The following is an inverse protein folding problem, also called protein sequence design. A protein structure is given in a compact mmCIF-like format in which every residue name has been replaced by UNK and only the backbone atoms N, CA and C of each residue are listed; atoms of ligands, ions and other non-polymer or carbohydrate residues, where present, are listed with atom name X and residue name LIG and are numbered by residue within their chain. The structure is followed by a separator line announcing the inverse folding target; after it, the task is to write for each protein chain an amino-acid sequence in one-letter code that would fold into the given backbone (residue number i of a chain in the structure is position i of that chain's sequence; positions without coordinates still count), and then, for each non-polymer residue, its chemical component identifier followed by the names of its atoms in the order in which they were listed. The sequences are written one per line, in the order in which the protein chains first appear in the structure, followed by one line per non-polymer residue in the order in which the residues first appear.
data_IF_615973085876
#
_entry.id   IF_615973085876
#
_cell.length_a   1.000
_cell.length_b   1.000
_cell.length_c   1.000
_cell.angle_alpha   90.00
_cell.angle_beta   90.00
_cell.angle_gamma   90.00
#
_symmetry.space_group_name_H-M   'P 1'
#
loop_
_entity.id
_entity.type
_entity.pdbx_description
1 polymer ?
#
# COMPACT_ATOMS: atom_id res chain seq x y z
N UNK A 1 6.71 1.29 3.78
CA UNK A 1 6.66 2.08 3.14
C UNK A 1 5.70 3.51 4.03
N UNK A 2 4.70 3.53 3.20
CA UNK A 2 3.76 4.64 4.18
C UNK A 2 4.07 4.97 5.45
N UNK A 3 3.23 3.93 6.27
CA UNK A 3 4.25 3.90 7.95
C UNK A 3 5.40 4.36 8.39
N UNK A 4 6.31 3.93 7.97
CA UNK A 4 7.53 4.13 8.16
C UNK A 4 7.93 6.22 7.46
N UNK A 5 7.49 6.15 6.80
CA UNK A 5 8.02 7.85 6.08
C UNK A 5 7.37 8.47 7.10
N UNK A 6 5.43 8.13 7.28
CA UNK A 6 5.08 9.05 8.45
C UNK A 6 4.98 9.73 9.41
N UNK A 7 6.05 8.07 10.02
CA UNK A 7 6.09 8.30 11.77
C UNK A 7 7.33 8.21 11.51
N UNK A 8 8.43 8.18 10.74
CA UNK A 8 9.76 8.75 10.74
C UNK A 8 10.40 9.47 11.71
N UNK A 9 9.72 10.34 12.45
CA UNK A 9 10.74 10.99 13.19
C UNK A 9 10.32 10.74 14.65
N UNK A 10 8.82 10.21 15.02
CA UNK A 10 8.76 9.32 16.04
C UNK A 10 9.38 7.80 16.04
N UNK A 11 9.77 7.13 15.04
CA UNK A 11 10.32 5.98 15.00
C UNK A 11 11.79 5.85 14.09
N UNK A 12 12.41 6.66 14.39
CA UNK A 12 13.72 6.45 13.21
C UNK A 12 14.32 5.11 12.87
N UNK A 13 14.34 5.22 11.93
CA UNK A 13 15.29 3.78 11.37
C UNK A 13 16.21 3.15 11.86
N UNK A 14 17.54 4.15 12.27
CA UNK A 14 18.50 3.96 13.35
C UNK A 14 18.26 3.98 14.47
N UNK A 15 16.41 3.69 15.23
CA UNK A 15 16.17 3.31 16.28
C UNK A 15 15.76 2.43 16.82
N UNK A 16 16.84 1.00 16.87
CA UNK A 16 17.22 -0.43 17.17
C UNK A 16 15.60 -0.69 17.25
N UNK A 17 15.46 -1.64 18.52
CA UNK A 17 14.55 -3.31 18.15
C UNK A 17 13.43 -2.37 18.13
N UNK A 18 12.68 -1.15 18.55
CA UNK A 18 11.79 -0.41 19.24
C UNK A 18 10.58 -0.11 17.82
N UNK A 19 11.46 -0.24 16.85
CA UNK A 19 10.54 0.19 15.41
C UNK A 19 9.58 -0.70 15.44
N UNK A 20 8.17 -0.37 15.48
CA UNK A 20 6.93 -1.39 15.80
C UNK A 20 7.12 -1.92 14.72
N UNK A 21 7.84 -1.93 13.22
CA UNK A 21 7.36 -2.85 12.25
C UNK A 21 8.89 -3.98 12.38
N UNK A 22 9.45 -4.01 13.82
CA UNK A 22 10.36 -5.51 14.51
C UNK A 22 9.41 -6.15 15.05
N UNK A 23 8.25 -5.91 15.46
CA UNK A 23 7.38 -6.27 16.69
C UNK A 23 5.77 -6.57 16.15
N UNK A 24 5.41 -6.10 15.24
CA UNK A 24 4.05 -5.70 14.37
C UNK A 24 3.84 -6.48 12.89
N UNK A 25 3.13 -7.04 12.32
CA UNK A 25 2.79 -7.40 11.22
C UNK A 25 2.57 -5.79 10.19
N UNK A 26 2.94 -5.59 8.82
CA UNK A 26 2.69 -4.54 8.35
C UNK A 26 0.87 -4.27 8.60
N UNK A 27 0.24 -4.70 8.27
CA UNK A 27 -1.30 -4.79 8.23
C UNK A 27 -1.80 -4.68 9.97
N UNK A 28 -1.16 -4.67 10.44
CA UNK A 28 -1.40 -4.17 11.66
C UNK A 28 -0.64 -2.28 12.34
N UNK A 29 -0.02 -2.25 11.87
CA UNK A 29 0.34 -0.55 11.20
C UNK A 29 -0.36 0.26 10.53
N UNK A 30 -0.71 -0.71 9.63
CA UNK A 30 -2.24 0.18 8.66
C UNK A 30 -2.94 -1.17 8.03
N UNK A 31 -4.27 -0.70 9.22
CA UNK A 31 -5.52 -1.55 9.20
C UNK A 31 -6.05 -1.26 7.94
N UNK A 32 -6.52 -2.35 7.35
CA UNK A 32 -7.31 -2.89 6.25
C UNK A 32 -9.04 -2.15 6.69
N UNK A 33 -9.45 -1.00 5.89
CA UNK A 33 -11.36 -1.17 6.45
C UNK A 33 -11.93 -2.08 6.44
N UNK A 34 -11.79 -2.53 5.06
CA UNK A 34 -13.14 -3.94 4.81
C UNK A 34 -12.77 -5.35 5.25
N UNK A 35 -11.73 -5.64 6.26
CA UNK A 35 -10.75 -7.14 6.61
C UNK A 35 -10.81 -6.65 8.39
N UNK A 36 -10.34 -5.51 8.83
CA UNK A 36 -9.80 -5.43 10.08
C UNK A 36 -10.68 -4.27 11.15
N UNK A 37 -11.19 -3.42 10.72
CA UNK A 37 -12.11 -2.15 11.46
C UNK A 37 -14.07 -2.58 11.29
N UNK A 38 -14.07 -2.65 9.86
CA UNK A 38 -15.52 -2.76 9.40
C UNK A 38 -15.78 -4.29 9.56
N UNK A 39 -15.60 -5.00 10.40
CA UNK A 39 -16.24 -6.49 10.88
C UNK A 39 -17.38 -6.58 10.98
N UNK A 40 -18.60 -7.75 10.87
CA UNK A 40 -19.81 -7.75 11.03
C UNK A 40 -20.05 -7.49 12.33
N UNK A 41 -21.14 -6.60 12.74
CA UNK A 41 -21.52 -6.07 14.61
C UNK A 41 -20.58 -5.25 14.99
N UNK A 42 -19.52 -4.91 14.19
CA UNK A 42 -19.03 -3.72 14.40
C UNK A 42 -18.31 -2.51 13.90
N UNK A 43 -19.03 -1.47 14.66
CA UNK A 43 -18.51 0.08 13.91
C UNK A 43 -17.52 0.71 14.64
N UNK A 44 -16.38 0.72 14.09
CA UNK A 44 -14.68 1.26 14.32
C UNK A 44 -14.66 2.61 14.54
N UNK A 45 -14.14 2.95 16.13
CA UNK A 45 -14.32 3.92 16.55
C UNK A 45 -13.05 4.84 16.00
N UNK A 46 -13.44 5.51 14.87
CA UNK A 46 -12.00 6.54 14.25
C UNK A 46 -11.58 7.56 14.50
N UNK A 47 -12.78 7.97 15.66
CA UNK A 47 -12.24 9.19 16.03
C UNK A 47 -11.72 8.82 17.21
N UNK A 48 -11.62 7.83 17.57
CA UNK A 48 -10.82 7.79 18.95
C UNK A 48 -9.04 7.53 18.33
N UNK A 49 -8.80 7.37 17.32
CA UNK A 49 -7.56 7.19 16.73
C UNK A 49 -6.77 8.47 16.47
N UNK A 50 -5.67 8.76 16.90
CA UNK A 50 -4.42 9.70 16.76
C UNK A 50 -3.86 9.69 15.44
N UNK A 51 -3.96 11.17 15.14
CA UNK A 51 -3.66 11.81 13.73
C UNK A 51 -2.29 12.05 13.50
N UNK A 52 -1.26 11.34 12.41
CA UNK A 52 -2.45 11.22 11.46
C UNK A 52 -2.74 9.87 10.98
N UNK A 53 -3.84 9.69 10.84
CA UNK A 53 -4.54 8.12 10.79
C UNK A 53 -3.98 7.65 9.64
N UNK A 54 -3.21 6.51 9.53
CA UNK A 54 -3.73 5.48 8.49
C UNK A 54 -4.43 4.09 7.90
N UNK A 55 -5.00 4.11 7.21
CA UNK A 55 -5.79 3.37 6.65
C UNK A 55 -5.72 2.21 5.36
N UNK A 56 -6.05 1.11 4.95
CA UNK A 56 -5.64 0.80 3.80
C UNK A 56 -7.11 0.42 3.59
N UNK A 57 -7.19 0.46 2.50
CA UNK A 57 -8.54 -0.64 1.58
C UNK A 57 -7.85 -1.14 -0.50
N UNK A 58 -8.91 -1.82 -0.47
CA UNK A 58 -9.08 -2.30 -1.68
C UNK A 58 -10.02 -1.97 -2.55
N UNK A 59 -11.20 -1.20 -1.57
CA UNK A 59 -12.23 -0.56 -2.21
C UNK A 59 -11.90 0.29 -3.89
N UNK A 60 -12.44 0.14 -4.54
CA UNK A 60 -12.69 1.07 -5.56
C UNK A 60 -13.08 2.76 -5.49
N UNK A 61 -12.86 3.15 -6.07
CA UNK A 61 -12.12 5.14 -5.57
C UNK A 61 -14.00 5.68 -5.29
N UNK A 62 -14.55 5.02 -6.58
CA UNK A 62 -16.35 5.22 -6.25
C UNK A 62 -16.77 5.01 -5.01
N UNK A 63 -16.47 3.83 -4.03
CA UNK A 63 -17.01 3.29 -2.81
C UNK A 63 -16.34 4.36 -1.69
N UNK A 64 -15.32 4.85 -1.74
CA UNK A 64 -14.65 5.71 -0.92
C UNK A 64 -15.81 6.81 0.01
N UNK A 65 -16.07 7.01 1.28
CA UNK A 65 -16.90 7.74 1.80
C UNK A 65 -16.40 9.26 1.18
N UNK A 66 -17.74 9.89 0.82
CA UNK A 66 -17.60 11.34 0.06
C UNK A 66 -16.98 12.40 1.41
N UNK A 67 -16.93 12.29 2.54
CA UNK A 67 -15.79 12.36 3.16
C UNK A 67 -14.26 12.79 2.57
N UNK A 68 -13.63 11.12 2.33
CA UNK A 68 -12.56 11.30 1.80
C UNK A 68 -11.85 12.25 0.76
N UNK A 69 -12.73 12.54 -0.06
CA UNK A 69 -12.23 13.40 -0.80
C UNK A 69 -12.60 15.41 -1.02
N UNK A 70 -13.69 15.01 0.44
CA UNK A 70 -13.88 16.48 1.47
C UNK A 70 -12.88 17.06 2.40
N UNK A 71 -12.12 15.90 2.76
CA UNK A 71 -11.95 16.15 4.55
C UNK A 71 -10.34 16.79 4.42
N UNK A 72 -9.58 16.65 3.07
CA UNK A 72 -8.23 16.86 3.60
C UNK A 72 -7.50 15.58 2.84
N UNK A 73 -8.26 14.44 3.07
CA UNK A 73 -7.46 13.07 3.59
C UNK A 73 -7.08 12.72 2.06
N UNK A 74 -5.41 11.71 2.05
CA UNK A 74 -4.63 12.27 0.99
C UNK A 74 -4.93 10.73 0.41
N UNK A 75 -4.61 10.08 -0.79
CA UNK A 75 -4.93 9.09 -0.92
C UNK A 75 -3.67 8.52 -1.59
N UNK A 76 -3.34 7.06 -1.75
CA UNK A 76 -1.88 6.88 -2.14
C UNK A 76 -2.88 5.60 -2.84
N UNK A 77 -2.26 5.36 -4.45
CA UNK A 77 -2.59 4.10 -4.79
C UNK A 77 -1.72 3.82 -5.76
N UNK A 78 -1.75 2.29 -5.23
CA UNK A 78 -0.49 1.55 -5.94
C UNK A 78 -0.94 0.60 -7.14
N UNK A 79 -0.87 0.94 -8.13
CA UNK A 79 -0.80 0.16 -9.10
C UNK A 79 0.33 -0.96 -9.55
N UNK A 80 -0.28 -2.01 -10.28
CA UNK A 80 0.42 -3.07 -10.79
C UNK A 80 0.15 -3.81 -12.16
N UNK A 81 1.36 -3.97 -12.84
CA UNK A 81 0.91 -4.59 -14.16
C UNK A 81 0.00 -6.14 -13.99
N UNK A 82 -1.03 -5.98 -15.03
CA UNK A 82 -2.52 -6.58 -15.10
C UNK A 82 -2.10 -8.25 -14.48
N UNK A 83 -1.14 -8.44 -15.33
CA UNK A 83 -0.63 -10.09 -15.43
C UNK A 83 0.14 -10.43 -13.98
N UNK A 84 0.74 -9.47 -13.48
CA UNK A 84 1.48 -9.39 -11.99
C UNK A 84 0.09 -9.75 -10.93
N UNK A 85 -0.83 -8.65 -11.08
CA UNK A 85 -1.94 -8.31 -10.25
C UNK A 85 -2.41 -10.04 -10.56
N UNK A 86 -2.98 -10.39 -11.09
CA UNK A 86 -3.25 -11.70 -11.46
C UNK A 86 -2.80 -13.03 -11.05
N UNK A 87 -1.59 -13.15 -11.32
CA UNK A 87 -1.21 -14.02 -10.44
C UNK A 87 -0.91 -13.88 -9.02
N UNK A 88 -0.72 -12.81 -8.59
CA UNK A 88 -0.67 -12.52 -6.82
C UNK A 88 -1.69 -13.23 -6.72
N UNK A 89 -2.99 -12.42 -7.23
CA UNK A 89 -4.53 -12.63 -6.74
C UNK A 89 -4.77 -13.95 -6.71
N UNK A 90 -4.52 -14.88 -7.93
CA UNK A 90 -4.45 -16.29 -7.92
C UNK A 90 -3.98 -17.05 -6.63
N UNK A 91 -2.56 -16.66 -6.74
CA UNK A 91 -1.87 -17.49 -5.89
C UNK A 91 -2.58 -17.08 -4.47
N UNK A 92 -3.23 -15.51 -3.88
CA UNK A 92 -3.39 -15.50 -2.83
C UNK A 92 -4.81 -16.26 -2.64
N UNK A 93 -6.04 -16.52 -3.13
CA UNK A 93 -6.92 -17.02 -3.02
C UNK A 93 -6.58 -18.34 -3.17
N UNK A 94 -6.08 -19.04 -3.83
CA UNK A 94 -5.53 -20.74 -3.59
C UNK A 94 -4.88 -20.79 -2.10
N UNK A 95 -4.09 -19.69 -1.11
CA UNK A 95 -3.87 -19.88 0.43
C UNK A 95 -4.78 -19.97 1.16
N UNK A 96 -5.89 -19.17 1.00
CA UNK A 96 -7.77 -19.36 1.43
C UNK A 96 -8.06 -20.17 1.44
N UNK A 97 -8.35 -20.88 -0.25
CA UNK A 97 -8.93 -22.32 -0.69
C UNK A 97 -8.45 -23.39 0.44
N UNK A 98 -7.19 -23.28 0.57
CA UNK A 98 -6.54 -24.50 1.08
C UNK A 98 -6.55 -24.28 2.42
N UNK A 99 -6.70 -23.39 3.25
CA UNK A 99 -7.12 -23.71 4.16
C UNK A 99 -8.88 -23.89 4.93
N UNK A 100 -9.43 -22.97 3.90
CA UNK A 100 -11.15 -24.15 3.66
C UNK A 100 -10.84 -25.00 3.41
N UNK A 101 -9.76 -25.75 2.87
CA UNK A 101 -10.33 -27.11 2.47
C UNK A 101 -10.84 -27.41 1.13
N UNK A 102 -10.56 -26.80 -0.03
CA UNK A 102 -11.29 -26.19 -1.22
C UNK A 102 -10.24 -26.42 -2.16
N UNK A 103 -10.55 -27.33 -2.98
CA UNK A 103 -9.57 -27.36 -4.36
C UNK A 103 -8.68 -26.11 -4.57
N UNK A 104 -7.82 -25.99 -5.26
CA UNK A 104 -7.04 -24.52 -5.75
C UNK A 104 -7.45 -24.36 -6.91
N UNK A 105 -8.40 -23.37 -7.77
CA UNK A 105 -8.55 -22.80 -8.77
C UNK A 105 -7.31 -22.99 -9.84
N UNK A 106 -7.52 -23.66 -10.91
CA UNK A 106 -6.40 -23.47 -12.18
C UNK A 106 -5.75 -21.49 -12.27
N UNK A 107 -4.89 -21.40 -13.00
CA UNK A 107 -4.97 -20.22 -13.31
C UNK A 107 -5.19 -19.75 -14.70
N UNK A 108 -6.19 -20.59 -15.33
CA UNK A 108 -6.95 -20.38 -16.66
C UNK A 108 -8.19 -19.72 -16.10
N UNK A 109 -8.77 -20.76 -15.13
CA UNK A 109 -10.31 -20.27 -14.52
C UNK A 109 -9.61 -19.00 -13.89
N UNK A 110 -8.91 -18.51 -13.19
CA UNK A 110 -8.59 -17.15 -12.70
C UNK A 110 -8.45 -16.31 -13.32
N UNK A 111 -7.62 -16.16 -14.43
CA UNK A 111 -7.59 -15.63 -15.61
C UNK A 111 -8.87 -15.17 -16.14
N UNK A 112 -9.98 -16.35 -16.18
CA UNK A 112 -11.29 -15.63 -16.79
C UNK A 112 -11.80 -14.91 -15.90
N UNK A 113 -11.66 -15.24 -14.66
CA UNK A 113 -12.49 -14.33 -13.59
C UNK A 113 -12.03 -12.88 -13.46
N UNK A 114 -10.47 -12.95 -14.03
CA UNK A 114 -9.67 -11.77 -13.55
C UNK A 114 -10.39 -10.88 -14.97
N UNK A 115 -10.34 -11.33 -16.57
CA UNK A 115 -10.89 -10.69 -17.54
C UNK A 115 -12.26 -10.01 -17.46
N UNK A 116 -12.92 -11.47 -16.88
CA UNK A 116 -14.59 -10.36 -16.73
C UNK A 116 -14.84 -9.95 -15.69
N UNK A 117 -13.99 -9.13 -14.69
CA UNK A 117 -14.00 -8.51 -13.92
C UNK A 117 -14.92 -8.99 -12.78
N UNK A 118 -14.81 -10.44 -12.70
CA UNK A 118 -15.52 -10.88 -11.57
C UNK A 118 -14.94 -11.69 -10.16
N UNK A 119 -13.83 -10.85 -10.14
CA UNK A 119 -12.70 -10.59 -8.94
C UNK A 119 -13.13 -9.96 -7.68
N UNK A 120 -12.17 -10.16 -6.60
CA UNK A 120 -12.25 -9.40 -5.76
C UNK A 120 -11.86 -7.95 -5.96
N UNK A 121 -12.70 -6.59 -5.65
CA UNK A 121 -12.21 -5.81 -6.20
C UNK A 121 -11.75 -5.10 -7.34
N UNK A 122 -12.71 -6.09 -8.20
CA UNK A 122 -12.90 -6.37 -10.10
C UNK A 122 -13.85 -4.90 -10.14
N UNK A 123 -14.19 -4.86 -11.31
CA UNK A 123 -12.82 -5.19 -12.97
C UNK A 123 -11.73 -4.11 -12.21
N UNK A 124 -10.24 -4.99 -12.93
CA UNK A 124 -9.07 -4.51 -12.69
C UNK A 124 -9.00 -2.76 -13.55
N UNK A 125 -9.58 -3.16 -14.68
CA UNK A 125 -9.47 -1.88 -15.70
C UNK A 125 -9.99 -0.51 -14.56
N UNK A 126 -11.37 -0.82 -14.71
CA UNK A 126 -11.79 0.54 -14.38
C UNK A 126 -11.35 0.75 -12.88
N UNK A 127 -10.86 0.13 -11.98
CA UNK A 127 -10.65 0.35 -11.00
C UNK A 127 -9.07 0.95 -10.95
N UNK A 128 -7.92 0.46 -11.82
CA UNK A 128 -6.92 1.64 -12.09
C UNK A 128 -7.27 2.44 -12.41
N UNK A 129 -8.59 2.56 -13.81
CA UNK A 129 -8.28 3.81 -14.21
C UNK A 129 -9.08 4.89 -13.81
N UNK A 130 -9.74 4.56 -13.15
CA UNK A 130 -10.92 5.88 -11.74
C UNK A 130 -9.84 6.43 -10.69
N UNK A 131 -9.02 5.60 -10.34
CA UNK A 131 -7.68 6.10 -9.07
C UNK A 131 -6.66 6.81 -10.22
N UNK A 132 -6.74 6.58 -11.62
CA UNK A 132 -5.63 7.34 -12.48
C UNK A 132 -6.10 8.39 -12.91
N UNK A 133 -7.34 8.71 -13.14
CA UNK A 133 -8.47 10.01 -13.71
C UNK A 133 -8.19 10.88 -12.20
N UNK A 134 -8.65 10.27 -11.37
CA UNK A 134 -8.61 11.33 -10.00
C UNK A 134 -6.69 11.59 -9.73
N UNK A 135 -5.93 10.97 -9.91
CA UNK A 135 -4.71 11.61 -9.76
C UNK A 135 -4.42 12.95 -10.89
N UNK A 136 -4.84 12.38 -11.87
CA UNK A 136 -4.89 13.44 -12.90
C UNK A 136 -6.01 15.15 -12.65
N UNK A 137 -6.92 14.49 -11.92
CA UNK A 137 -7.96 15.74 -11.45
C UNK A 137 -7.55 16.48 -10.30
N UNK A 138 -6.74 15.98 -9.50
CA UNK A 138 -6.37 16.20 -7.58
C UNK A 138 -4.96 15.49 -7.54
N UNK A 139 -4.03 16.08 -8.32
CA UNK A 139 -2.86 15.30 -7.89
C UNK A 139 -1.91 15.81 -6.86
N UNK A 140 -2.58 16.53 -6.19
CA UNK A 140 -2.47 17.28 -4.41
C UNK A 140 -3.12 16.00 -3.59
N UNK A 141 -3.84 15.60 -3.68
CA UNK A 141 -4.61 14.89 -2.81
C UNK A 141 -4.41 13.27 -3.13
N UNK A 142 -4.33 13.24 -4.74
CA UNK A 142 -4.17 11.54 -4.86
C UNK A 142 -2.86 11.23 -5.60
N UNK A 143 -2.42 10.35 -4.94
CA UNK A 143 -0.66 10.37 -5.48
C UNK A 143 -0.93 8.63 -6.36
N UNK A 144 -0.66 8.20 -7.42
CA UNK A 144 -0.13 7.36 -7.96
C UNK A 144 0.97 6.69 -8.50
N UNK A 145 1.62 5.41 -7.77
CA UNK A 145 2.48 5.15 -7.97
C UNK A 145 1.88 3.54 -8.80
N UNK A 146 3.04 3.09 -9.67
CA UNK A 146 3.64 1.95 -10.02
C UNK A 146 4.40 1.19 -8.72
N UNK A 147 3.99 -0.56 -8.44
CA UNK A 147 4.72 -1.25 -7.65
C UNK A 147 5.96 -1.68 -8.76
N UNK A 148 6.13 -1.27 -10.12
CA UNK A 148 7.06 -1.72 -10.75
C UNK A 148 8.10 -0.63 -10.46
N UNK A 149 7.86 0.76 -10.13
CA UNK A 149 8.83 1.79 -10.25
C UNK A 149 9.22 1.75 -8.17
N UNK A 150 8.39 1.23 -7.32
CA UNK A 150 8.78 0.98 -6.40
C UNK A 150 9.54 -0.28 -6.08
N UNK A 151 10.11 -0.68 -6.95
CA UNK A 151 11.10 -1.90 -6.85
C UNK A 151 12.13 -2.10 -7.33
N UNK A 152 12.26 -1.36 -8.58
CA UNK A 152 13.19 -0.59 -9.32
C UNK A 152 14.18 0.70 -8.32
N UNK A 153 13.04 1.77 -8.04
CA UNK A 153 14.16 2.57 -6.73
C UNK A 153 12.89 2.99 -5.97
N UNK A 154 12.99 2.17 -4.50
CA UNK A 154 12.34 2.68 -3.74
C UNK A 154 12.57 3.62 -2.70
N UNK A 155 13.60 4.17 -3.23
CA UNK A 155 14.11 5.32 -2.63
C UNK A 155 14.06 6.83 -3.03
N UNK A 156 13.83 6.87 -4.00
CA UNK A 156 12.54 7.58 -5.61
C UNK A 156 11.36 7.93 -4.84
N UNK A 157 10.55 6.30 -5.13
CA UNK A 157 9.16 6.20 -4.12
C UNK A 157 9.33 6.96 -3.06
N UNK A 158 9.52 6.67 -1.88
CA UNK A 158 9.96 6.93 -0.96
C UNK A 158 9.69 8.97 -0.77
N UNK A 159 10.70 9.55 -1.55
CA UNK A 159 10.73 10.74 -1.31
C UNK A 159 9.75 11.17 -1.59
N UNK A 160 8.91 10.95 -3.24
CA UNK A 160 7.72 11.29 -3.80
C UNK A 160 6.81 11.22 -2.55
N UNK A 161 6.64 9.82 -2.14
CA UNK A 161 5.58 9.77 -0.58
C UNK A 161 5.54 10.96 0.06
N UNK A 162 7.28 11.22 0.76
CA UNK A 162 7.47 12.42 1.87
C UNK A 162 6.91 13.39 1.50
N UNK A 163 7.26 14.02 0.35
CA UNK A 163 6.44 15.28 -0.32
C UNK A 163 5.35 15.18 -0.52
N UNK A 164 4.55 14.26 -1.43
CA UNK A 164 3.18 14.68 -1.16
C UNK A 164 2.07 14.02 0.36
N UNK A 165 2.74 13.52 0.91
CA UNK A 165 2.32 13.64 2.59
C UNK A 165 2.83 14.60 3.55
N UNK A 166 3.21 15.89 2.47
CA UNK A 166 3.55 16.91 3.24
C UNK A 166 4.84 16.77 4.27
N UNK A 167 5.46 15.86 4.31
CA UNK A 167 6.55 15.80 5.30
C UNK A 167 7.85 15.02 4.16
N UNK A 168 8.62 16.27 3.57
CA UNK A 168 10.13 16.24 2.80
C UNK A 168 10.68 15.68 3.89
N UNK A 169 11.88 14.54 3.28
CA UNK A 169 13.16 14.56 3.94
C UNK A 169 14.22 15.92 4.13
N UNK A 170 14.45 16.26 5.36
CA UNK A 170 15.26 17.01 5.33
C UNK A 170 16.94 16.66 4.47
N UNK A 171 17.53 17.91 4.13
CA UNK A 171 18.47 17.25 3.58
C UNK A 171 19.75 17.10 4.66
N UNK A 172 19.73 16.59 5.55
CA UNK A 172 21.07 16.18 6.44
C UNK A 172 20.12 14.58 6.83
N UNK A 173 18.80 14.38 6.55
CA UNK A 173 17.95 12.68 6.21
C UNK A 173 18.55 12.21 4.59
N UNK A 174 18.71 12.64 3.90
CA UNK A 174 19.10 12.69 2.70
C UNK A 174 20.33 12.38 2.40
N UNK A 175 21.22 13.09 3.02
CA UNK A 175 22.93 12.75 3.25
C UNK A 175 23.32 11.51 3.84
N UNK A 176 22.60 11.08 5.30
CA UNK A 176 22.50 9.82 6.00
C UNK A 176 21.45 8.53 5.17
N UNK A 177 20.95 8.53 4.34
CA UNK A 177 20.48 7.43 3.64
C UNK A 177 21.58 7.18 2.41
N UNK A 178 21.92 8.02 1.55
CA UNK A 178 22.55 8.05 0.49
C UNK A 178 24.23 7.26 1.19
N UNK A 179 24.31 7.62 2.27
CA UNK A 179 25.69 6.81 3.25
C UNK A 179 25.55 5.58 3.49
N UNK A 180 24.13 5.17 3.57
CA UNK A 180 23.68 4.12 4.22
C UNK A 180 23.72 3.07 2.62
N UNK A 181 23.66 3.47 1.51
CA UNK A 181 23.42 2.86 0.49
C UNK A 181 24.59 2.30 0.06
N UNK A 182 26.08 3.90 0.15
CA UNK A 182 26.94 3.55 -0.05
C UNK A 182 27.74 2.59 0.53
N UNK A 183 27.36 2.03 1.84
CA UNK A 183 28.36 1.37 2.77
C UNK A 183 27.64 0.04 2.41
N UNK A 184 26.85 0.08 1.81
CA UNK A 184 25.78 -1.40 1.56
C UNK A 184 26.18 -2.69 0.66
N UNK A 185 26.74 -1.31 -0.29
CA UNK A 185 27.46 -2.28 -2.11
C UNK A 185 28.70 -2.92 -1.79
N UNK A 186 29.35 -3.18 -0.53
CA UNK A 186 30.29 -3.70 -0.42
C UNK A 186 30.26 -5.44 0.07
N UNK A 187 28.97 -5.97 0.03
CA UNK A 187 28.76 -7.29 1.26
C UNK A 187 27.51 -7.23 0.35
N UNK A 188 27.33 -8.44 -0.48
CA UNK A 188 26.48 -9.23 -1.28
C UNK A 188 27.48 -9.95 -2.51
N UNK A 189 28.44 -10.37 -2.35
CA UNK A 189 28.79 -11.15 -3.08
C UNK A 189 29.13 -12.85 -2.77
N UNK A 190 29.02 -14.22 -3.12
CA UNK A 190 28.61 -15.34 -2.47
C UNK A 190 27.44 -15.72 -1.75
N UNK A 191 26.30 -16.49 -1.68
CA UNK A 191 26.50 -17.43 -2.51
C UNK A 191 25.00 -18.11 -2.99
#
# INVERSE_FOLDING_TARGET
MLYSTVHRREHPAAGGSGHPLNSLGPHECVKFLEYQLYVPNQIPGLDELTDPRLFATHAPFVSLPGSVPASGCKVVYVCRDPKDALVSQWSFVNKYRARDGMEPLSVKTAAGFFCDGATLSGPHWDHVLRYWRAHLAQPERVLFLRYEEMSQDPAACVRKLAEFIGRPFAMEEEEEAGAVDASSTSARSTT
#
